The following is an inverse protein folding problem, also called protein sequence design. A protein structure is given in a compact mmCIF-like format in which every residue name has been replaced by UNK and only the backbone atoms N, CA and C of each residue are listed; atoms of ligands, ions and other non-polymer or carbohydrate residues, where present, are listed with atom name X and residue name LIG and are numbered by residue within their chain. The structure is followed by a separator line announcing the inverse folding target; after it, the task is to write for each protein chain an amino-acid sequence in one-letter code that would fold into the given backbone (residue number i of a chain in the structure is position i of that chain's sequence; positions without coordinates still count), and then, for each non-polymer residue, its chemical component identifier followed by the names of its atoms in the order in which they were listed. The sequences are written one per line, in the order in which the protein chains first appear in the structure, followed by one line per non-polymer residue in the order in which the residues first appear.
data_IF_879127073106
#
_entry.id   IF_879127073106
#
_cell.length_a   1.000
_cell.length_b   1.000
_cell.length_c   1.000
_cell.angle_alpha   90.00
_cell.angle_beta   90.00
_cell.angle_gamma   90.00
#
_symmetry.space_group_name_H-M   'P 1'
#
loop_
_entity.id
_entity.type
_entity.pdbx_description
1 polymer ?
#
# COMPACT_ATOMS: atom_id res chain seq x y z
N UNK A 1 18.81 -5.92 6.07
CA UNK A 1 17.78 -5.19 6.56
C UNK A 1 16.28 -6.36 6.28
N UNK A 2 15.21 -6.40 6.81
CA UNK A 2 14.33 -7.33 6.78
C UNK A 2 13.47 -7.26 5.97
N UNK A 3 12.94 -7.98 5.21
CA UNK A 3 12.27 -7.85 3.88
C UNK A 3 10.90 -8.88 4.24
N UNK A 4 9.84 -7.76 4.54
CA UNK A 4 8.41 -7.49 4.89
C UNK A 4 7.89 -8.92 3.73
N UNK A 5 7.29 -10.03 4.30
CA UNK A 5 6.37 -10.73 3.72
C UNK A 5 5.52 -10.98 3.25
N UNK A 6 4.78 -9.54 3.44
CA UNK A 6 3.11 -8.68 3.23
C UNK A 6 3.76 -7.67 1.93
N UNK A 7 2.65 -7.53 0.57
CA UNK A 7 2.75 -6.96 -0.18
C UNK A 7 2.39 -5.45 0.22
N UNK A 8 3.28 -4.73 0.19
CA UNK A 8 3.32 -3.03 0.47
C UNK A 8 1.86 -2.56 -0.16
N UNK A 9 1.43 -2.93 -1.19
CA UNK A 9 -0.28 -2.49 -1.36
C UNK A 9 -1.22 -2.90 -0.54
N UNK A 10 -1.33 -3.96 -0.07
CA UNK A 10 -2.01 -4.98 1.71
C UNK A 10 -1.33 -4.08 2.55
N UNK A 11 -0.24 -3.66 2.96
CA UNK A 11 -0.08 -2.89 4.00
C UNK A 11 -0.30 -1.31 3.89
N UNK A 12 -0.45 -0.78 3.35
CA UNK A 12 -1.39 0.57 2.68
C UNK A 12 -2.59 0.27 2.92
N UNK A 13 -3.48 -0.51 2.49
CA UNK A 13 -4.93 -0.80 2.16
C UNK A 13 -5.16 -0.85 3.89
N UNK A 14 -4.25 -1.83 4.45
CA UNK A 14 -4.62 -2.21 6.22
C UNK A 14 -4.50 -0.42 6.78
N UNK A 15 -3.83 0.57 6.43
CA UNK A 15 -3.26 1.71 7.18
C UNK A 15 -4.65 2.22 6.93
N UNK A 16 -4.83 2.52 5.44
CA UNK A 16 -6.35 2.76 4.96
C UNK A 16 -7.38 2.63 5.75
N UNK A 17 -7.74 1.01 5.88
CA UNK A 17 -8.78 0.86 6.38
C UNK A 17 -8.42 1.44 8.03
N UNK A 18 -7.42 0.75 8.44
CA UNK A 18 -7.11 1.12 9.78
C UNK A 18 -7.41 2.50 10.44
N UNK A 19 -7.31 3.67 9.55
CA UNK A 19 -7.65 4.73 9.78
C UNK A 19 -8.75 5.30 10.31
N UNK A 20 -9.70 4.72 9.16
CA UNK A 20 -11.50 4.96 9.54
C UNK A 20 -11.90 3.84 10.96
N UNK A 21 -11.47 3.18 11.16
CA UNK A 21 -12.22 1.83 11.98
C UNK A 21 -11.35 1.88 13.80
N UNK A 22 -10.22 1.99 13.48
CA UNK A 22 -9.30 2.26 14.84
C UNK A 22 -9.45 3.43 15.74
N UNK A 23 -9.76 3.32 16.52
CA UNK A 23 -9.56 4.37 17.91
C UNK A 23 -8.14 5.37 18.11
N UNK A 24 -6.97 4.06 17.58
CA UNK A 24 -5.80 4.60 18.07
C UNK A 24 -5.63 5.74 16.28
N UNK A 25 -6.67 6.21 15.81
CA UNK A 25 -6.24 6.96 14.57
C UNK A 25 -7.68 7.92 14.68
N UNK A 26 -9.03 7.46 13.58
CA UNK A 26 -10.00 8.82 13.45
C UNK A 26 -11.03 8.06 13.40
N UNK A 27 -11.28 6.57 13.91
CA UNK A 27 -12.32 5.53 13.80
C UNK A 27 -12.52 5.63 15.57
N UNK A 28 -13.49 4.30 16.10
CA UNK A 28 -14.00 4.06 17.48
C UNK A 28 -13.59 3.21 17.86
N UNK A 29 -13.17 2.00 17.41
CA UNK A 29 -12.74 0.87 18.18
C UNK A 29 -11.76 0.57 18.46
N UNK A 30 -11.54 0.22 19.28
CA UNK A 30 -10.53 0.07 20.74
C UNK A 30 -9.64 -0.92 19.77
N UNK A 31 -10.56 -2.35 19.44
CA UNK A 31 -9.01 -3.42 18.65
C UNK A 31 -10.21 -3.47 17.86
N UNK A 32 -9.82 -3.05 16.41
CA UNK A 32 -9.80 -3.06 15.32
C UNK A 32 -9.08 -3.94 14.71
N UNK A 33 -8.19 -4.61 14.78
CA UNK A 33 -7.27 -5.58 13.96
C UNK A 33 -8.35 -6.51 13.15
N UNK A 34 -8.80 -7.16 13.91
CA UNK A 34 -10.02 -8.02 13.02
C UNK A 34 -11.02 -7.88 12.26
N UNK A 35 -11.71 -6.37 12.58
CA UNK A 35 -12.08 -5.51 11.46
C UNK A 35 -11.33 -5.25 10.16
N UNK A 36 -10.46 -4.58 10.62
CA UNK A 36 -9.52 -4.02 9.20
C UNK A 36 -8.69 -5.66 8.14
N UNK A 37 -8.69 -6.86 9.31
CA UNK A 37 -8.93 -7.89 8.41
C UNK A 37 -9.67 -8.34 7.54
N UNK A 38 -10.76 -8.02 7.70
CA UNK A 38 -12.38 -8.36 6.67
C UNK A 38 -12.07 -7.07 5.16
N UNK A 39 -11.92 -5.84 5.93
CA UNK A 39 -12.24 -4.94 5.01
C UNK A 39 -11.11 -4.35 4.12
N UNK A 40 -9.87 -4.61 4.59
CA UNK A 40 -9.13 -4.02 4.00
C UNK A 40 -8.67 -3.84 2.58
N UNK A 41 -9.08 -5.16 1.35
CA UNK A 41 -9.67 -5.05 0.48
C UNK A 41 -9.83 -4.01 -0.57
N UNK A 42 -11.25 -3.73 0.77
CA UNK A 42 -12.00 -2.58 -0.16
C UNK A 42 -11.40 -1.43 -0.32
N UNK A 43 -9.79 -1.40 0.23
CA UNK A 43 -8.70 -0.07 0.03
C UNK A 43 -7.90 -0.31 -0.87
N UNK A 44 -7.41 -1.16 -1.75
CA UNK A 44 -6.75 -1.88 -2.67
C UNK A 44 -7.01 -0.69 -3.67
N UNK A 45 -7.80 -0.29 -4.03
CA UNK A 45 -7.71 0.87 -4.96
C UNK A 45 -7.07 2.01 -4.78
N UNK A 46 -7.34 2.55 -3.86
CA UNK A 46 -6.91 3.78 -3.01
C UNK A 46 -4.84 3.41 -2.49
N UNK A 47 -4.77 2.28 -2.27
CA UNK A 47 -3.21 1.94 -1.93
C UNK A 47 -2.72 2.00 -3.39
N UNK A 48 -3.28 1.39 -4.52
CA UNK A 48 -2.90 1.31 -5.88
C UNK A 48 -2.70 3.18 -6.33
N UNK A 49 -3.76 3.45 -5.98
CA UNK A 49 -3.27 5.50 -6.30
C UNK A 49 -2.64 5.81 -5.29
N UNK A 50 -2.03 5.52 -4.16
CA UNK A 50 -0.69 5.90 -3.84
C UNK A 50 0.38 5.61 -4.38
N UNK A 51 0.60 4.14 -4.52
CA UNK A 51 1.71 4.01 -5.41
C UNK A 51 1.91 4.17 -6.53
N UNK A 52 1.63 4.52 -7.72
CA UNK A 52 0.67 5.31 -8.79
C UNK A 52 1.72 6.98 -8.41
N UNK A 53 1.54 7.67 -7.22
CA UNK A 53 1.59 8.50 -7.09
C UNK A 53 3.44 8.53 -6.78
N UNK A 54 3.23 7.63 -5.73
CA UNK A 54 4.79 7.48 -5.51
C UNK A 54 6.08 6.98 -6.56
N UNK A 55 5.19 6.68 -7.48
CA UNK A 55 5.89 6.08 -9.28
C UNK A 55 7.29 7.29 -9.32
N UNK A 56 6.90 8.62 -9.26
CA UNK A 56 7.71 9.54 -9.40
C UNK A 56 8.44 10.59 -8.12
N UNK A 57 9.49 9.81 -7.59
CA UNK A 57 10.15 10.46 -6.93
C UNK A 57 10.44 12.03 -7.04
N UNK A 58 10.60 12.63 -5.33
CA UNK A 58 10.69 14.42 -5.57
C UNK A 58 12.37 14.62 -6.01
N UNK A 59 12.47 15.65 -5.79
CA UNK A 59 14.13 16.52 -6.18
C UNK A 59 15.09 16.06 -4.80
N UNK A 60 14.72 15.65 -3.33
CA UNK A 60 15.16 15.00 -2.65
C UNK A 60 15.30 13.95 -2.47
N UNK A 61 14.20 12.74 -2.52
CA UNK A 61 14.27 11.86 -3.16
C UNK A 61 15.26 11.26 -3.97
N UNK A 62 15.39 11.98 -5.29
CA UNK A 62 16.14 11.46 -6.06
C UNK A 62 17.49 12.00 -5.80
N UNK A 63 17.90 13.22 -5.32
CA UNK A 63 19.39 12.99 -4.57
C UNK A 63 19.94 12.23 -3.39
N UNK A 64 18.49 11.41 -3.16
CA UNK A 64 19.43 10.42 -1.61
C UNK A 64 19.27 9.08 -3.08
N UNK A 65 19.19 8.72 -3.59
CA UNK A 65 19.48 7.95 -4.40
C UNK A 65 18.99 7.29 -6.02
N UNK A 66 18.83 6.26 -6.46
CA UNK A 66 18.51 6.20 -7.78
C UNK A 66 16.86 6.20 -8.54
N UNK A 67 16.68 7.18 -9.07
CA UNK A 67 15.11 7.80 -9.59
C UNK A 67 14.49 5.85 -10.78
N UNK A 68 15.53 5.82 -11.27
CA UNK A 68 14.83 4.25 -11.59
C UNK A 68 14.73 3.16 -11.38
N UNK A 69 15.91 3.00 -10.00
CA UNK A 69 15.91 1.68 -9.32
C UNK A 69 14.85 1.95 -8.49
N UNK A 70 14.29 3.25 -7.87
CA UNK A 70 12.79 3.68 -7.23
C UNK A 70 11.58 3.30 -8.38
N UNK A 71 11.26 3.79 -9.40
CA UNK A 71 10.59 3.52 -10.03
C UNK A 71 10.38 1.98 -10.84
N UNK A 72 11.65 1.01 -10.62
CA UNK A 72 11.57 -0.72 -10.66
C UNK A 72 10.41 -0.68 -9.53
N UNK A 73 10.91 -0.13 -8.45
CA UNK A 73 10.33 -1.31 -7.20
C UNK A 73 8.69 -1.06 -7.06
N UNK A 74 8.72 0.47 -7.38
CA UNK A 74 7.19 0.69 -7.28
C UNK A 74 6.37 0.16 -8.60
N UNK A 75 6.61 0.16 -9.49
CA UNK A 75 6.29 -0.63 -10.73
C UNK A 75 6.05 -2.15 -10.33
N UNK A 76 7.10 -3.15 -9.96
CA UNK A 76 6.63 -4.05 -9.14
C UNK A 76 5.76 -4.30 -8.60
N UNK A 77 5.58 -3.38 -7.40
CA UNK A 77 4.58 -3.58 -6.07
C UNK A 77 3.27 -3.44 -7.04
N UNK A 78 2.91 -2.75 -7.63
CA UNK A 78 1.94 -2.04 -8.46
C UNK A 78 1.23 -3.52 -9.42
N UNK A 79 2.58 -4.20 -10.14
CA UNK A 79 2.05 -5.41 -10.74
C UNK A 79 1.61 -6.50 -10.25
N UNK A 80 2.24 -6.74 -8.93
CA UNK A 80 1.68 -7.37 -8.31
C UNK A 80 0.50 -7.68 -7.81
N UNK A 81 0.18 -6.44 -7.36
CA UNK A 81 -1.24 -5.90 -6.47
C UNK A 81 -2.55 -6.05 -7.57
N UNK A 82 -2.26 -6.98 -9.24
CA UNK A 82 -2.82 -6.68 -9.84
C UNK A 82 -3.70 -7.93 -9.55
N UNK A 83 -5.48 -7.94 -9.79
CA UNK A 83 -5.81 -9.62 -9.76
C UNK A 83 -5.53 -10.27 -10.33
N UNK A 84 -5.29 -11.45 -10.41
CA UNK A 84 -4.86 -12.47 -11.58
C UNK A 84 -5.92 -12.77 -12.54
N UNK A 85 -5.27 -12.10 -13.81
CA UNK A 85 -5.96 -12.62 -14.92
C UNK A 85 -6.46 -14.13 -15.38
N UNK A 86 -7.95 -14.29 -14.69
CA UNK A 86 -8.42 -15.70 -15.43
C UNK A 86 -8.81 -15.27 -16.86
N UNK A 87 -7.78 -15.74 -17.40
CA UNK A 87 -7.97 -16.18 -18.68
C UNK A 87 -8.89 -17.29 -18.73
N UNK A 88 -9.97 -16.83 -19.38
CA UNK A 88 -11.36 -17.99 -19.57
C UNK A 88 -11.15 -19.00 -20.88
#
# INVERSE_FOLDING_TARGET
MDISTTPVAERIARVLAAQRISANAEGTEESAGAHVDQVWRDHLSDALAVLRTLREPDRTMAAAGDPAVWERMVLAAIQESKPEKVVL
#
